data_IF_345389883980
#
_entry.id   IF_345389883980
#
_cell.length_a   1.000
_cell.length_b   1.000
_cell.length_c   1.000
_cell.angle_alpha   90.00
_cell.angle_beta   90.00
_cell.angle_gamma   90.00
#
_symmetry.space_group_name_H-M   'P 1'
#
loop_
_entity.id
_entity.type
_entity.pdbx_description
1 polymer ?
#
# COMPACT_ATOMS: atom_id res chain seq x y z
N UNK A 1 -13.05 8.75 8.13
CA UNK A 1 -12.46 8.07 7.17
C UNK A 1 -10.74 7.77 7.59
N UNK A 2 -10.49 6.80 6.69
CA UNK A 2 -8.87 6.61 7.44
C UNK A 2 -8.01 7.10 6.47
N UNK A 3 -6.81 7.02 7.26
CA UNK A 3 -5.39 7.46 7.06
C UNK A 3 -5.44 6.77 5.35
N UNK A 4 -5.46 5.54 5.40
CA UNK A 4 -5.44 4.48 3.89
C UNK A 4 -6.22 5.14 2.86
N UNK A 5 -7.28 5.43 3.39
CA UNK A 5 -8.62 5.93 2.41
C UNK A 5 -8.08 7.25 1.45
N UNK A 6 -7.31 8.04 1.99
CA UNK A 6 -6.49 9.63 1.58
C UNK A 6 -5.26 9.39 0.81
N UNK A 7 -4.86 8.18 1.06
CA UNK A 7 -3.30 8.33 -0.04
C UNK A 7 -3.86 7.96 -1.84
N UNK A 8 -4.74 7.97 -1.95
CA UNK A 8 -5.23 7.25 -3.36
C UNK A 8 -6.20 8.10 -3.70
N UNK A 9 -6.52 9.27 -3.62
CA UNK A 9 -7.80 9.87 -3.88
C UNK A 9 -7.16 10.02 -5.35
N UNK A 10 -6.05 9.98 -5.83
CA UNK A 10 -6.00 9.92 -7.45
C UNK A 10 -6.41 8.60 -8.32
N UNK A 11 -6.61 7.90 -7.82
CA UNK A 11 -7.02 6.41 -8.39
C UNK A 11 -8.14 6.49 -8.20
N UNK A 12 -9.11 6.86 -9.30
CA UNK A 12 -10.58 6.51 -9.75
C UNK A 12 -10.92 4.50 -9.61
N UNK A 13 -10.92 4.53 -7.83
CA UNK A 13 -11.04 3.09 -7.65
C UNK A 13 -12.47 3.18 -6.59
N UNK A 14 -13.29 2.54 -6.75
CA UNK A 14 -14.63 2.55 -6.62
C UNK A 14 -14.35 2.02 -5.12
N UNK A 15 -14.91 3.00 -3.84
CA UNK A 15 -14.20 2.87 -2.69
C UNK A 15 -14.77 1.85 -1.57
N UNK A 16 -15.82 0.66 -2.24
CA UNK A 16 -16.39 0.05 -1.59
C UNK A 16 -14.83 -0.95 -0.15
N UNK A 17 -15.85 -0.60 0.85
CA UNK A 17 -14.79 -1.44 1.87
C UNK A 17 -13.46 -2.82 1.80
N UNK A 18 -14.44 -3.84 1.34
CA UNK A 18 -14.64 -4.85 1.12
C UNK A 18 -13.29 -5.14 -0.72
N UNK A 19 -13.57 -4.46 -1.43
CA UNK A 19 -13.16 -4.48 -2.59
C UNK A 19 -12.16 -3.47 -2.76
N UNK A 20 -11.51 -2.30 -2.16
CA UNK A 20 -11.45 -1.74 -2.46
C UNK A 20 -9.61 -1.79 -2.45
N UNK A 21 -8.77 -2.32 -1.20
CA UNK A 21 -7.82 -2.85 -1.19
C UNK A 21 -7.61 -4.26 -2.03
N UNK A 22 -8.21 -4.81 -2.65
CA UNK A 22 -7.72 -5.88 -4.03
C UNK A 22 -7.88 -4.89 -5.03
N UNK A 23 -8.84 -4.26 -5.49
CA UNK A 23 -8.52 -3.02 -6.78
C UNK A 23 -7.54 -2.30 -6.34
N UNK A 24 -7.02 -1.87 -5.79
CA UNK A 24 -5.21 -1.38 -5.98
C UNK A 24 -4.21 -2.19 -6.20
N UNK A 25 -4.28 -3.85 -5.44
CA UNK A 25 -3.26 -4.31 -5.86
C UNK A 25 -3.26 -5.13 -7.24
N UNK A 26 -4.76 -4.98 -7.77
CA UNK A 26 -4.65 -5.47 -8.83
C UNK A 26 -4.51 -3.92 -10.05
N UNK A 27 -4.57 -2.91 -9.56
CA UNK A 27 -4.60 -1.37 -10.31
C UNK A 27 -2.62 -1.36 -10.13
N UNK A 28 -2.02 -1.45 -9.16
CA UNK A 28 -0.79 -1.65 -8.28
C UNK A 28 0.16 -2.72 -9.97
N UNK A 29 -0.11 -3.99 -10.23
CA UNK A 29 0.11 -5.21 -11.13
C UNK A 29 1.11 -5.83 -9.78
N UNK A 30 1.54 -6.65 -10.23
CA UNK A 30 2.16 -7.78 -9.95
C UNK A 30 3.91 -7.86 -10.63
N UNK A 31 3.90 -7.75 -11.62
CA UNK A 31 4.71 -8.39 -13.07
C UNK A 31 5.55 -6.32 -12.93
N UNK A 32 6.86 -6.67 -12.05
CA UNK A 32 7.90 -5.18 -12.53
C UNK A 32 8.31 -5.01 -13.61
N UNK A 33 7.95 -5.79 -14.48
CA UNK A 33 8.65 -6.25 -15.96
C UNK A 33 7.63 -5.11 -16.60
N UNK A 34 6.18 -5.18 -16.37
CA UNK A 34 5.38 -4.35 -17.33
C UNK A 34 5.53 -3.07 -16.79
N UNK A 35 5.19 -2.23 -18.18
CA UNK A 35 4.99 -1.07 -18.06
C UNK A 35 3.73 -0.02 -17.68
N UNK A 36 2.90 -0.68 -17.47
CA UNK A 36 1.87 -0.69 -16.41
C UNK A 36 1.92 -0.75 -14.89
N UNK A 37 3.22 -1.29 -14.56
CA UNK A 37 3.33 -1.60 -12.84
C UNK A 37 3.49 -0.41 -12.53
N UNK A 38 2.84 -0.33 -11.27
CA UNK A 38 3.11 1.20 -10.38
C UNK A 38 4.98 0.96 -9.61
N UNK A 39 5.61 1.63 -10.36
CA UNK A 39 6.98 1.39 -9.29
C UNK A 39 6.90 2.35 -7.72
N UNK A 40 7.55 1.93 -6.96
CA UNK A 40 7.71 2.41 -6.15
C UNK A 40 7.52 4.57 -5.97
N UNK A 41 7.33 5.24 -5.58
CA UNK A 41 7.37 6.78 -5.56
C UNK A 41 7.47 7.37 -4.32
N UNK A 42 8.32 8.39 -3.82
CA UNK A 42 8.09 9.03 -2.55
C UNK A 42 6.40 9.02 -2.29
N UNK A 43 6.22 9.18 -1.16
CA UNK A 43 4.43 9.18 -0.74
C UNK A 43 3.52 8.29 -1.33
N UNK A 44 3.68 7.12 -2.29
CA UNK A 44 2.77 6.08 -2.87
C UNK A 44 2.77 4.86 -1.81
N UNK A 45 1.75 4.03 -2.30
CA UNK A 45 1.51 3.18 -1.63
C UNK A 45 2.55 1.93 -0.90
N UNK A 46 3.66 2.16 -1.87
CA UNK A 46 4.95 1.51 -1.92
C UNK A 46 5.90 2.26 -0.61
N UNK A 47 5.91 3.46 -0.50
CA UNK A 47 6.53 3.65 0.74
C UNK A 47 5.81 3.54 1.72
N UNK A 48 4.86 3.32 2.07
CA UNK A 48 3.97 2.84 3.19
C UNK A 48 4.29 1.28 3.83
N UNK A 49 4.20 1.04 2.50
CA UNK A 49 3.91 -0.60 2.41
C UNK A 49 5.82 -1.34 2.86
N UNK A 50 6.56 -0.46 2.50
CA UNK A 50 8.17 -0.47 2.69
C UNK A 50 7.61 0.40 4.48
N UNK A 51 7.52 1.28 5.07
CA UNK A 51 7.62 1.52 6.39
C UNK A 51 6.85 0.60 7.23
N UNK A 52 5.75 -0.05 6.90
CA UNK A 52 4.77 -1.30 7.59
C UNK A 52 5.79 -2.21 7.68
N UNK A 53 6.78 -2.92 6.41
CA UNK A 53 8.04 -3.42 6.46
C UNK A 53 9.12 -3.49 7.52
N UNK A 54 9.46 -2.08 7.25
CA UNK A 54 10.36 -1.53 8.12
C UNK A 54 10.23 -1.72 9.81
N UNK A 55 9.00 -1.31 10.56
CA UNK A 55 8.15 -1.37 11.61
C UNK A 55 8.41 -2.98 11.99
N UNK A 56 7.77 -3.53 11.04
CA UNK A 56 7.82 -5.26 11.69
C UNK A 56 9.33 -5.62 11.60
N UNK A 57 10.13 -5.40 10.64
CA UNK A 57 11.21 -6.17 10.98
C UNK A 57 12.00 -5.40 12.23
N UNK A 58 11.74 -4.22 12.16
CA UNK A 58 12.64 -3.76 13.33
C UNK A 58 12.65 -4.54 14.98
N UNK A 59 13.60 -5.25 15.29
CA UNK A 59 13.91 -6.22 16.69
C UNK A 59 13.51 -5.54 17.85
N UNK A 60 13.71 -4.30 17.97
CA UNK A 60 13.23 -2.93 19.07
C UNK A 60 12.07 -2.58 19.19
N UNK A 61 10.76 -2.89 17.85
CA UNK A 61 9.92 -2.35 17.75
C UNK A 61 8.67 -2.48 19.33
N UNK A 62 7.72 -1.56 19.34
CA UNK A 62 7.03 -1.20 20.89
C UNK A 62 5.69 -1.94 20.00
N UNK A 63 5.46 -3.06 20.34
CA UNK A 63 4.43 -3.64 19.21
C UNK A 63 4.45 -5.48 19.21
N UNK A 64 3.15 -6.01 19.33
CA UNK A 64 2.72 -6.98 19.56
C UNK A 64 3.78 -8.18 19.51
N UNK A 65 4.65 -9.32 21.41
CA UNK A 65 5.03 -9.73 21.33
C UNK A 65 4.71 -11.74 20.54
N UNK A 66 5.69 -12.16 20.57
CA UNK A 66 5.21 -13.53 20.25
C UNK A 66 4.85 -14.87 20.81
#
# INVERSE_FOLDING_TARGET
MGEIERWLENLDIERGKSSWLRNIFDKMGDDPDLDEYIRPTDGDVWDFIGKVAEWINDPNKKGIPK
#
